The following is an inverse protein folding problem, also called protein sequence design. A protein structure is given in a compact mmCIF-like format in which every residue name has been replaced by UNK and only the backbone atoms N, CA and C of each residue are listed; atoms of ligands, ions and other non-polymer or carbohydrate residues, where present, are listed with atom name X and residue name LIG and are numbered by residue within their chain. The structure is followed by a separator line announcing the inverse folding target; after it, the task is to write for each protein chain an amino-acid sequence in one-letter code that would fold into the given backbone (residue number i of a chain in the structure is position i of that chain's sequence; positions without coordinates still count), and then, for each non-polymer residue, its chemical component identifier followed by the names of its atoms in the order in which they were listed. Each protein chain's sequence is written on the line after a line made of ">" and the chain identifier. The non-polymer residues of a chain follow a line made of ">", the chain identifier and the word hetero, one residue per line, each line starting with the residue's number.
data_IF_195110951854
#
_entry.id   IF_195110951854
#
_cell.length_a   1.000
_cell.length_b   1.000
_cell.length_c   1.000
_cell.angle_alpha   90.00
_cell.angle_beta   90.00
_cell.angle_gamma   90.00
#
_symmetry.space_group_name_H-M   'P 1'
#
loop_
_entity.id
_entity.type
_entity.pdbx_description
1 polymer ?
#
# COMPACT_ATOMS: atom_id res chain seq x y z
N UNK A 1 5.47 -5.06 -0.27
CA UNK A 1 3.57 -4.68 -0.34
C UNK A 1 3.24 -6.00 -1.56
N UNK A 2 3.34 -6.50 -3.10
CA UNK A 2 2.19 -7.77 -3.86
C UNK A 2 2.86 -8.85 -3.00
N UNK A 3 3.75 -9.12 -2.59
CA UNK A 3 4.00 -10.37 -2.02
C UNK A 3 3.25 -10.66 -0.63
N UNK A 4 2.79 -10.06 0.02
CA UNK A 4 1.82 -9.99 0.93
C UNK A 4 0.54 -9.81 0.44
N UNK A 5 0.24 -9.10 -0.57
CA UNK A 5 -0.97 -9.09 -1.14
C UNK A 5 -1.49 -10.34 -1.92
N UNK A 6 -0.55 -11.03 -2.11
CA UNK A 6 -0.75 -12.63 -2.72
C UNK A 6 -1.32 -13.72 -1.92
N UNK A 7 -0.44 -13.31 -0.58
CA UNK A 7 -0.34 -14.21 0.65
C UNK A 7 -1.90 -13.90 0.89
N UNK A 8 -2.45 -12.85 1.48
CA UNK A 8 -3.37 -11.78 1.86
C UNK A 8 -4.74 -12.63 0.90
N UNK A 9 -4.85 -12.56 -0.16
CA UNK A 9 -5.99 -12.85 -0.80
C UNK A 9 -5.80 -14.53 -1.63
N UNK A 10 -5.07 -15.20 -1.06
CA UNK A 10 -5.31 -16.83 -0.92
C UNK A 10 -6.14 -17.22 0.65
N UNK A 11 -5.99 -16.05 1.86
CA UNK A 11 -6.96 -16.10 2.97
C UNK A 11 -8.05 -15.53 2.99
N UNK A 12 -8.48 -14.51 1.85
CA UNK A 12 -9.41 -13.39 1.41
C UNK A 12 -10.21 -14.52 0.37
N UNK A 13 -10.23 -15.65 -0.10
CA UNK A 13 -10.50 -15.99 -1.10
C UNK A 13 -11.07 -17.53 -0.30
N UNK A 14 -10.29 -17.46 0.60
CA UNK A 14 -10.77 -19.34 1.04
C UNK A 14 -11.17 -18.93 2.42
N UNK A 15 -11.89 -17.72 3.16
CA UNK A 15 -12.12 -17.40 4.20
C UNK A 15 -13.31 -16.51 4.13
N UNK A 16 -13.71 -16.11 2.63
CA UNK A 16 -14.81 -15.40 2.28
C UNK A 16 -16.13 -15.68 2.88
N UNK A 17 -16.35 -16.65 3.12
CA UNK A 17 -18.06 -17.69 3.49
C UNK A 17 -18.12 -16.48 5.11
N UNK A 18 -17.02 -16.62 5.12
CA UNK A 18 -16.91 -15.92 7.31
C UNK A 18 -16.28 -14.08 7.43
N UNK A 19 -15.32 -14.20 6.47
CA UNK A 19 -14.79 -12.90 6.87
C UNK A 19 -14.68 -11.93 5.51
N UNK A 20 -14.94 -10.70 5.52
CA UNK A 20 -14.65 -9.81 4.21
C UNK A 20 -13.05 -9.35 4.63
N UNK A 21 -12.12 -9.71 4.18
CA UNK A 21 -10.73 -9.09 4.83
C UNK A 21 -10.44 -8.62 3.46
N UNK A 22 -9.82 -7.16 3.94
CA UNK A 22 -9.68 -5.98 3.19
C UNK A 22 -7.95 -5.49 3.22
N UNK A 23 -7.39 -5.60 2.58
CA UNK A 23 -5.65 -4.63 2.80
C UNK A 23 -5.80 -3.32 2.96
N UNK A 24 -4.98 -3.20 4.17
CA UNK A 24 -4.74 -1.97 4.89
C UNK A 24 -3.51 -1.31 3.95
N UNK A 25 -3.46 -0.40 2.94
CA UNK A 25 -2.99 0.58 2.30
C UNK A 25 -2.75 2.04 2.82
N UNK A 26 -1.77 2.05 3.86
CA UNK A 26 -0.95 3.61 3.88
C UNK A 26 0.29 3.47 3.41
N UNK A 27 0.10 4.83 3.18
CA UNK A 27 1.68 5.24 2.24
C UNK A 27 2.43 6.00 3.63
N UNK A 28 1.72 6.56 4.56
CA UNK A 28 1.90 7.84 5.65
C UNK A 28 2.12 7.04 6.42
N UNK A 29 2.92 7.63 8.07
CA UNK A 29 2.28 7.44 9.49
C UNK A 29 2.55 8.82 9.83
N UNK A 30 1.67 9.22 9.93
CA UNK A 30 1.67 10.85 11.66
C UNK A 30 2.58 10.89 12.04
N UNK A 31 3.54 11.71 12.64
CA UNK A 31 4.66 11.76 13.48
C UNK A 31 4.90 12.90 14.54
N UNK A 32 5.16 12.60 15.56
CA UNK A 32 5.49 13.88 16.22
C UNK A 32 6.86 14.60 16.48
N UNK A 33 7.67 13.18 15.52
CA UNK A 33 9.33 13.59 15.75
C UNK A 33 9.48 13.62 14.03
N UNK A 34 10.66 14.18 13.67
CA UNK A 34 11.65 14.43 12.45
C UNK A 34 11.62 12.83 11.85
N UNK A 35 11.64 11.97 10.85
CA UNK A 35 11.92 11.38 10.21
C UNK A 35 10.99 11.16 8.62
N UNK A 36 11.32 10.04 8.24
CA UNK A 36 10.80 9.60 6.87
C UNK A 36 9.40 9.48 6.45
N UNK A 37 9.08 10.61 5.87
CA UNK A 37 7.25 10.79 5.57
C UNK A 37 6.08 10.40 5.25
N UNK A 38 7.08 9.23 4.29
CA UNK A 38 5.67 8.00 3.37
C UNK A 38 6.00 7.95 2.18
N UNK A 39 5.74 7.21 1.57
CA UNK A 39 6.07 6.87 0.51
C UNK A 39 5.41 7.60 -1.14
N UNK A 40 4.80 8.47 -0.83
CA UNK A 40 4.17 9.68 -1.71
C UNK A 40 4.64 10.77 -1.26
N UNK A 41 5.46 10.91 0.22
CA UNK A 41 6.07 12.51 0.39
C UNK A 41 7.60 12.36 -0.53
N UNK A 42 7.90 11.06 -0.11
CA UNK A 42 9.59 10.63 -0.11
C UNK A 42 9.68 9.02 -1.00
N UNK A 43 9.12 9.05 -1.84
CA UNK A 43 9.30 7.35 -2.89
C UNK A 43 11.02 6.87 -2.88
N UNK A 44 11.44 7.75 -2.67
CA UNK A 44 13.30 7.18 -2.12
C UNK A 44 13.96 7.02 -1.53
N UNK A 45 13.42 7.34 -0.12
CA UNK A 45 13.88 7.36 1.59
C UNK A 45 15.19 8.59 1.43
N UNK A 46 15.47 9.45 0.57
CA UNK A 46 16.45 10.03 0.69
C UNK A 46 15.97 11.45 0.83
N UNK A 47 14.89 11.73 1.70
CA UNK A 47 14.98 13.04 1.33
C UNK A 47 14.60 14.15 0.27
N UNK A 48 14.55 13.37 -0.64
CA UNK A 48 14.33 14.18 -1.73
C UNK A 48 13.27 14.91 -2.04
N UNK A 49 12.09 14.39 -1.78
CA UNK A 49 10.68 14.72 -1.75
C UNK A 49 9.81 14.81 -2.82
N UNK A 50 10.00 13.76 -3.75
CA UNK A 50 9.62 13.28 -5.10
C UNK A 50 8.06 13.11 -5.30
N UNK A 51 7.65 13.61 -4.85
CA UNK A 51 5.81 14.10 -4.58
C UNK A 51 5.01 13.34 -5.94
N UNK A 52 5.23 13.68 -6.62
CA UNK A 52 5.01 12.99 -8.37
C UNK A 52 5.42 11.35 -8.78
N UNK A 53 6.48 11.53 -8.44
CA UNK A 53 6.98 9.80 -8.60
C UNK A 53 6.02 8.64 -7.45
N UNK A 54 5.73 9.39 -5.98
CA UNK A 54 5.66 9.06 -4.85
C UNK A 54 3.62 8.58 -5.75
N UNK A 55 2.99 9.51 -5.68
CA UNK A 55 1.65 9.06 -6.08
C UNK A 55 1.36 8.20 -7.62
N UNK A 56 2.31 8.59 -8.41
CA UNK A 56 2.01 7.34 -9.81
C UNK A 56 2.62 6.38 -9.14
N UNK A 57 3.57 5.66 -8.04
CA UNK A 57 4.16 4.43 -7.72
C UNK A 57 2.82 3.88 -6.70
N UNK A 58 2.15 4.90 -5.69
CA UNK A 58 1.04 4.64 -4.91
C UNK A 58 -0.58 4.17 -5.83
N UNK A 59 -0.60 5.09 -7.23
CA UNK A 59 -1.47 4.64 -7.94
C UNK A 59 -1.23 3.40 -8.52
N UNK A 60 -0.49 3.26 -9.04
CA UNK A 60 -0.25 1.44 -9.86
C UNK A 60 -0.33 0.75 -9.29
N UNK A 61 0.30 0.52 -7.65
CA UNK A 61 -0.48 -0.43 -6.61
C UNK A 61 -1.71 -0.27 -6.69
N UNK A 62 -2.38 0.29 -6.36
CA UNK A 62 -3.77 0.47 -5.59
C UNK A 62 -4.43 -0.09 -6.97
N UNK A 63 -4.35 0.06 -8.24
CA UNK A 63 -4.53 -0.19 -9.75
C UNK A 63 -4.19 -1.85 -9.37
N UNK A 64 -3.17 -2.31 -9.22
CA UNK A 64 -2.77 -3.63 -9.41
C UNK A 64 -3.86 -4.69 -8.00
N UNK A 65 -3.50 -3.90 -7.46
CA UNK A 65 -4.80 -4.73 -6.06
C UNK A 65 -5.85 -4.85 -6.34
N UNK A 66 -6.57 -3.46 -6.59
CA UNK A 66 -7.82 -3.73 -7.62
C UNK A 66 -8.30 -4.76 -8.83
N UNK A 67 -7.04 -5.01 -9.57
CA UNK A 67 -7.06 -5.82 -10.86
C UNK A 67 -6.94 -7.33 -9.79
N UNK A 68 -6.50 -7.33 -8.98
CA UNK A 68 -5.96 -8.62 -8.60
C UNK A 68 -7.42 -9.22 -7.36
N UNK A 69 -9.07 -8.15 -7.07
CA UNK A 69 -10.11 -8.43 -6.73
C UNK A 69 -9.89 -8.36 -5.22
N UNK A 70 -8.12 -7.74 -4.35
CA UNK A 70 -8.17 -7.70 -3.24
C UNK A 70 -8.15 -6.21 -2.57
N UNK A 71 -9.32 -5.31 -1.97
CA UNK A 71 -10.03 -4.32 -1.66
C UNK A 71 -9.05 -3.72 -0.87
#
# INVERSE_FOLDING_TARGET
>A
AREYALKLKALHDELGDTFYIVMRIYFEKPRTTVGWKGLINDPRMDDSFHIEEGLHKARELLVWLANLGLP
#
